data_IF_358990454357
#
_entry.id   IF_358990454357
#
_cell.length_a   1.000
_cell.length_b   1.000
_cell.length_c   1.000
_cell.angle_alpha   90.00
_cell.angle_beta   90.00
_cell.angle_gamma   90.00
#
_symmetry.space_group_name_H-M   'P 1'
#
loop_
_entity.id
_entity.type
_entity.pdbx_description
1 polymer ?
#
# COMPACT_ATOMS: atom_id res chain seq x y z
N UNK A 1 7.45 -7.23 15.06
CA UNK A 1 7.24 -8.40 14.86
C UNK A 1 5.73 -9.44 14.55
N UNK A 2 6.07 -9.54 13.67
CA UNK A 2 4.56 -10.35 13.15
C UNK A 2 4.61 -11.69 13.29
N UNK A 3 3.99 -12.35 14.55
CA UNK A 3 3.24 -13.33 15.08
C UNK A 3 3.27 -14.85 13.52
N UNK A 4 3.48 -16.02 13.69
CA UNK A 4 2.93 -16.88 12.46
C UNK A 4 2.02 -17.05 12.19
N UNK A 5 1.30 -16.88 11.27
CA UNK A 5 -0.29 -17.18 10.76
C UNK A 5 -0.79 -16.22 10.93
N UNK A 6 -0.16 -14.88 11.00
CA UNK A 6 -1.26 -13.19 11.52
C UNK A 6 -0.78 -12.54 10.45
N UNK A 7 -0.78 -11.27 10.88
CA UNK A 7 -0.92 -10.17 10.05
C UNK A 7 -0.80 -8.85 10.80
N UNK A 8 0.14 -7.73 9.98
CA UNK A 8 0.04 -6.30 10.51
C UNK A 8 -0.05 -5.59 9.97
N UNK A 9 -0.81 -4.33 10.09
CA UNK A 9 -0.75 -3.29 9.47
C UNK A 9 0.26 -1.88 10.00
N UNK A 10 1.00 -1.68 8.82
CA UNK A 10 2.04 -0.37 8.84
C UNK A 10 1.43 0.66 7.29
N UNK A 11 2.19 1.46 7.64
CA UNK A 11 2.39 2.22 6.44
C UNK A 11 3.63 2.92 6.24
N UNK A 12 3.88 3.36 4.82
CA UNK A 12 5.10 3.72 4.32
C UNK A 12 5.20 4.71 5.28
N UNK A 13 7.12 5.49 5.05
CA UNK A 13 7.67 6.41 4.89
C UNK A 13 6.91 7.40 4.13
N UNK A 14 7.39 7.04 2.66
CA UNK A 14 7.37 7.89 1.54
C UNK A 14 5.56 8.44 1.68
N UNK A 15 4.89 9.31 1.40
CA UNK A 15 3.95 10.08 1.06
C UNK A 15 3.60 10.60 -0.31
N UNK A 16 2.57 10.12 -0.74
CA UNK A 16 2.17 9.76 -2.48
C UNK A 16 1.21 11.11 -2.67
N UNK A 17 1.59 11.62 -3.89
CA UNK A 17 -0.08 12.15 -4.19
C UNK A 17 -0.18 12.03 -6.24
N UNK A 18 -1.06 10.86 -6.44
CA UNK A 18 -0.91 10.50 -7.35
C UNK A 18 -1.68 11.31 -8.73
N UNK A 19 -1.33 11.78 -9.69
CA UNK A 19 -1.69 12.49 -10.84
C UNK A 19 -3.08 11.92 -11.37
N UNK A 20 -3.81 13.02 -11.77
CA UNK A 20 -5.62 12.51 -12.20
C UNK A 20 -5.47 11.65 -13.76
N UNK A 21 -4.30 11.36 -14.58
CA UNK A 21 -3.29 10.49 -15.65
C UNK A 21 -3.18 9.22 -15.13
N UNK A 22 -2.85 8.87 -13.88
CA UNK A 22 -1.80 8.01 -13.69
C UNK A 22 -2.71 7.26 -12.49
N UNK A 23 -2.77 5.61 -13.07
CA UNK A 23 -3.06 4.74 -12.19
C UNK A 23 -2.22 4.06 -11.28
N UNK A 24 -1.69 3.74 -10.07
CA UNK A 24 -0.51 3.50 -9.44
C UNK A 24 -0.93 1.94 -8.32
N UNK A 25 0.02 0.70 -8.83
CA UNK A 25 -0.39 -0.38 -8.49
C UNK A 25 1.11 -1.01 -7.78
N UNK A 26 0.79 -1.03 -5.98
CA UNK A 26 1.71 -1.53 -5.32
C UNK A 26 2.23 -2.74 -4.94
N UNK A 27 3.41 -3.20 -5.25
CA UNK A 27 3.80 -4.76 -5.36
C UNK A 27 4.57 -5.06 -4.45
N UNK A 28 4.75 -6.36 -3.78
CA UNK A 28 5.37 -7.35 -2.90
C UNK A 28 7.02 -7.14 -3.69
N UNK A 29 8.27 -7.11 -3.02
CA UNK A 29 9.39 -7.53 -3.16
C UNK A 29 9.57 -9.26 -3.22
N UNK A 30 10.45 -9.78 -4.35
CA UNK A 30 10.64 -10.71 -4.08
C UNK A 30 11.47 -11.66 -2.85
N UNK A 31 12.55 -10.57 -2.21
CA UNK A 31 12.93 -11.01 -0.98
C UNK A 31 11.59 -11.21 0.30
N UNK A 32 10.87 -10.28 0.38
CA UNK A 32 9.53 -10.92 1.41
C UNK A 32 8.98 -12.10 1.20
N UNK A 33 8.62 -12.22 -0.14
CA UNK A 33 7.45 -13.36 -0.46
C UNK A 33 8.23 -14.38 -0.61
N UNK A 34 9.67 -14.58 -0.45
CA UNK A 34 10.38 -15.78 -0.27
C UNK A 34 10.44 -16.33 0.87
N UNK A 35 10.50 -15.17 2.02
CA UNK A 35 10.26 -15.27 3.64
C UNK A 35 9.21 -15.89 4.00
N UNK A 36 7.99 -15.94 3.04
CA UNK A 36 6.48 -16.19 2.87
C UNK A 36 5.90 -14.81 3.87
N UNK A 37 6.19 -13.55 3.62
CA UNK A 37 5.86 -12.33 3.97
C UNK A 37 5.20 -11.97 2.72
N UNK A 38 3.42 -11.70 3.03
CA UNK A 38 3.07 -11.01 1.63
C UNK A 38 2.87 -9.39 2.30
N UNK A 39 3.07 -8.56 1.46
CA UNK A 39 2.58 -7.13 1.19
C UNK A 39 1.68 -6.84 0.33
N UNK A 40 0.43 -6.63 1.36
CA UNK A 40 -0.92 -6.54 0.12
C UNK A 40 -1.41 -5.15 0.19
N UNK A 41 -1.13 -4.36 -0.90
CA UNK A 41 -1.54 -2.84 -0.60
C UNK A 41 -2.75 -3.06 -1.93
N UNK A 42 -4.14 -1.95 -1.92
CA UNK A 42 -4.82 -1.97 -3.12
C UNK A 42 -4.13 -0.79 -4.01
N UNK A 43 -4.62 -0.88 -4.98
CA UNK A 43 -4.61 0.29 -5.86
C UNK A 43 -4.35 1.22 -5.89
N UNK A 44 -3.51 2.26 -5.77
CA UNK A 44 -3.46 3.80 -5.62
C UNK A 44 -4.24 4.36 -6.68
N UNK A 45 -5.45 4.78 -6.79
CA UNK A 45 -6.34 5.59 -8.14
C UNK A 45 -6.09 6.99 -8.35
N UNK A 46 -6.19 7.45 -9.02
CA UNK A 46 -6.33 8.94 -9.68
C UNK A 46 -6.11 10.02 -8.82
N UNK A 47 -5.36 10.81 -8.66
CA UNK A 47 -5.80 12.01 -7.37
C UNK A 47 -6.06 11.55 -6.03
N UNK A 48 -5.88 10.02 -5.29
CA UNK A 48 -5.44 9.56 -4.51
C UNK A 48 -4.09 10.33 -3.86
N UNK A 49 -4.14 11.07 -2.35
CA UNK A 49 -2.81 11.37 -1.68
C UNK A 49 -3.13 10.49 -0.48
N UNK A 50 -2.44 10.52 0.13
CA UNK A 50 -1.95 9.78 1.76
C UNK A 50 -0.20 9.21 1.66
N UNK A 51 0.20 8.67 2.68
CA UNK A 51 0.99 7.25 3.45
C UNK A 51 0.52 6.58 3.11
N UNK A 52 1.04 5.68 2.25
CA UNK A 52 0.04 3.70 2.00
C UNK A 52 0.16 3.47 3.16
N UNK A 53 -0.95 2.31 3.46
CA UNK A 53 -1.32 1.10 4.46
C UNK A 53 -0.92 -0.31 3.62
N UNK A 54 0.38 -0.68 4.49
CA UNK A 54 0.55 -1.59 4.19
C UNK A 54 0.28 -3.13 5.18
N UNK A 55 -0.53 -4.11 4.39
CA UNK A 55 -0.58 -5.26 5.24
C UNK A 55 0.63 -6.11 5.20
N UNK A 56 0.89 -6.61 6.14
CA UNK A 56 2.10 -7.64 5.87
C UNK A 56 1.35 -9.01 6.59
N UNK A 57 1.07 -9.96 5.41
CA UNK A 57 0.69 -11.46 5.70
C UNK A 57 1.89 -12.03 6.12
N UNK A 58 1.97 -12.80 7.43
CA UNK A 58 2.93 -13.52 7.42
C UNK A 58 2.52 -15.18 7.64
N UNK A 59 2.20 -15.68 6.69
CA UNK A 59 2.18 -16.86 6.17
C UNK A 59 3.00 -18.55 6.59
N UNK A 60 3.93 -18.05 7.28
CA UNK A 60 4.77 -19.28 7.84
C UNK A 60 4.57 -19.24 9.50
N UNK A 61 5.06 -20.71 9.53
CA UNK A 61 5.00 -21.44 11.22
C UNK A 61 5.89 -20.46 12.14
N UNK A 62 6.54 -19.68 11.69
CA UNK A 62 7.94 -18.86 12.59
C UNK A 62 7.14 -17.20 12.71
N UNK A 63 7.61 -16.46 13.96
CA UNK A 63 7.59 -15.03 13.98
C UNK A 63 8.42 -14.14 13.11
N UNK A 64 8.01 -13.34 11.86
CA UNK A 64 8.77 -12.72 11.28
C UNK A 64 9.16 -11.38 11.48
N UNK A 65 10.23 -10.73 11.43
CA UNK A 65 10.98 -9.53 12.06
C UNK A 65 10.43 -8.91 10.39
N UNK A 66 9.92 -7.90 10.60
CA UNK A 66 10.15 -6.69 9.56
C UNK A 66 10.15 -4.99 10.46
N UNK A 67 11.64 -4.98 9.91
CA UNK A 67 12.25 -3.52 10.33
C UNK A 67 11.42 -2.09 9.62
N UNK A 68 11.51 -1.06 10.50
CA UNK A 68 10.95 0.45 9.51
C UNK A 68 12.43 0.92 8.95
N UNK A 69 11.69 1.48 7.72
CA UNK A 69 12.57 2.15 7.20
C UNK A 69 13.62 1.31 5.87
N UNK A 70 12.71 -0.19 5.91
CA UNK A 70 13.23 -1.48 4.75
C UNK A 70 13.03 -0.94 3.12
N UNK A 71 13.02 -1.30 2.27
CA UNK A 71 12.46 -1.44 0.94
C UNK A 71 11.68 -2.50 0.71
N UNK A 72 10.36 -2.69 1.80
CA UNK A 72 9.29 -3.69 1.73
C UNK A 72 8.57 -3.81 0.64
N UNK A 73 8.32 -3.02 -0.44
CA UNK A 73 7.14 -2.56 -1.43
C UNK A 73 8.08 -2.30 -2.77
N UNK A 74 7.50 -2.59 -3.62
CA UNK A 74 7.91 -1.58 -4.91
C UNK A 74 6.66 -1.10 -5.76
N UNK A 75 6.76 0.44 -6.23
CA UNK A 75 5.32 0.59 -6.70
C UNK A 75 5.61 1.17 -8.10
N UNK A 76 4.65 0.87 -9.47
CA UNK A 76 4.11 1.11 -10.95
C UNK A 76 3.61 1.78 -10.86
N UNK A 77 3.95 3.03 -11.68
CA UNK A 77 3.49 4.03 -12.03
C UNK A 77 2.67 3.51 -13.44
N UNK A 78 1.07 3.64 -13.91
CA UNK A 78 0.65 4.02 -15.35
C UNK A 78 -0.03 4.84 -15.57
N UNK A 79 0.52 5.31 -16.99
CA UNK A 79 0.07 6.59 -17.11
C UNK A 79 -1.19 6.22 -18.32
N UNK A 80 -2.61 6.96 -18.31
CA UNK A 80 -3.43 7.03 -18.92
C UNK A 80 -3.12 8.26 -20.28
N UNK A 81 -3.77 7.84 -21.25
CA UNK A 81 -3.69 8.69 -22.85
C UNK A 81 -4.86 10.19 -22.30
N UNK A 82 -6.05 9.38 -21.27
CA UNK A 82 -7.31 10.00 -21.30
C UNK A 82 -7.42 10.68 -19.98
N UNK A 83 -7.55 11.75 -19.58
CA UNK A 83 -8.08 12.29 -17.96
C UNK A 83 -8.80 11.32 -17.34
N UNK A 84 -8.99 11.32 -15.92
CA UNK A 84 -9.80 10.24 -15.05
C UNK A 84 -11.21 11.12 -15.45
N UNK A 85 -11.98 10.80 -15.83
CA UNK A 85 -13.32 10.73 -15.85
C UNK A 85 -13.90 11.51 -14.36
N UNK A 86 -13.81 10.62 -13.28
CA UNK A 86 -14.59 10.10 -11.79
C UNK A 86 -12.99 10.19 -11.11
N UNK A 87 -12.23 10.42 -10.34
CA UNK A 87 -11.37 10.19 -9.59
C UNK A 87 -11.53 9.96 -8.31
N UNK A 88 -10.43 9.27 -7.65
CA UNK A 88 -10.53 9.17 -5.97
C UNK A 88 -11.10 10.72 -5.43
N UNK A 89 -10.40 11.85 -5.25
CA UNK A 89 -10.46 13.08 -4.62
C UNK A 89 -12.32 13.23 -4.97
N UNK A 90 -12.36 13.05 -6.33
CA UNK A 90 -14.22 13.37 -6.71
C UNK A 90 -15.28 12.63 -6.06
N UNK A 91 -14.95 11.27 -5.43
CA UNK A 91 -15.79 10.79 -4.79
C UNK A 91 -15.66 10.86 -3.35
N UNK A 92 -15.09 11.66 -3.17
CA UNK A 92 -14.58 11.81 -1.34
C UNK A 92 -14.18 10.44 -1.22
N UNK A 93 -13.56 10.21 -1.96
CA UNK A 93 -12.87 8.68 -1.34
C UNK A 93 -12.32 8.78 0.29
N UNK A 94 -12.81 7.41 1.18
CA UNK A 94 -12.29 6.95 2.71
C UNK A 94 -11.47 7.35 3.14
N UNK A 95 -10.50 7.32 2.73
CA UNK A 95 -8.82 7.20 2.79
C UNK A 95 -8.09 8.69 2.63
N UNK A 96 -8.57 9.16 2.02
CA UNK A 96 -8.03 10.59 1.05
C UNK A 96 -7.03 11.69 2.46
N UNK A 97 -5.84 11.59 1.96
CA UNK A 97 -4.74 12.43 3.06
C UNK A 97 -4.47 11.92 4.13
N UNK A 98 -4.61 10.44 4.24
CA UNK A 98 -4.35 9.77 5.56
C UNK A 98 -2.59 9.48 5.32
N UNK A 99 -2.14 9.82 7.14
CA UNK A 99 -1.10 10.04 8.09
C UNK A 99 -0.71 9.10 8.65
N UNK A 100 -1.50 7.84 9.25
CA UNK A 100 -0.76 7.22 10.02
C UNK A 100 -1.77 5.44 9.37
N UNK A 101 -1.33 4.80 10.30
CA UNK A 101 -1.87 3.57 10.01
C UNK A 101 -3.37 3.66 10.15
N UNK A 102 -3.95 3.88 9.21
CA UNK A 102 -5.64 3.92 8.76
C UNK A 102 -6.49 2.71 9.07
N UNK A 103 -7.22 2.81 10.17
CA UNK A 103 -8.30 1.00 10.43
C UNK A 103 -9.22 1.02 9.43
N UNK A 104 -10.31 0.19 8.86
CA UNK A 104 -10.96 0.51 7.93
C UNK A 104 -11.91 0.96 8.36
N UNK A 105 -12.78 1.83 7.80
CA UNK A 105 -13.68 2.71 7.96
C UNK A 105 -14.95 2.14 6.73
N UNK A 106 -15.85 1.14 7.73
CA UNK A 106 -17.19 0.22 7.19
C UNK A 106 -18.32 1.96 6.95
#
# INVERSE_FOLDING_TARGET
>A
IIPPNSFALARTVEYFRIPRNVLTICLGKSTYARCGIIVNVTPLEPEWEGHVTLEFSNTTPLPAKIYANEGVAQVIFIESDEVCETSYKDRGGKYQGQKGVTLPKI
#
